data_IF_129882399622
#
_entry.id   IF_129882399622
#
_cell.length_a   1.000
_cell.length_b   1.000
_cell.length_c   1.000
_cell.angle_alpha   90.00
_cell.angle_beta   90.00
_cell.angle_gamma   90.00
#
_symmetry.space_group_name_H-M   'P 1'
#
loop_
_entity.id
_entity.type
_entity.pdbx_description
1 polymer ?
#
# COMPACT_ATOMS: atom_id res chain seq x y z
N UNK A 1 -5.93 26.47 16.19
CA UNK A 1 -6.82 25.56 14.96
C UNK A 1 -6.03 24.52 14.05
N UNK A 2 -4.96 24.51 13.68
CA UNK A 2 -4.25 23.00 13.27
C UNK A 2 -4.46 22.11 14.11
N UNK A 3 -4.26 22.14 15.33
CA UNK A 3 -4.74 20.81 16.01
C UNK A 3 -5.61 20.60 16.01
N UNK A 4 -7.01 21.28 16.66
CA UNK A 4 -8.40 20.59 16.07
C UNK A 4 -8.46 20.09 14.53
N UNK A 5 -7.94 20.82 13.83
CA UNK A 5 -8.15 20.51 12.41
C UNK A 5 -7.28 18.78 12.04
N UNK A 6 -6.10 19.03 13.13
CA UNK A 6 -5.44 17.63 12.86
C UNK A 6 -6.26 16.20 13.26
N UNK A 7 -7.08 16.75 14.51
CA UNK A 7 -7.81 15.20 15.31
C UNK A 7 -8.76 15.28 14.68
N UNK A 8 -9.50 16.10 13.79
CA UNK A 8 -10.43 15.99 12.97
C UNK A 8 -10.11 15.06 11.90
N UNK A 9 -8.94 15.36 11.34
CA UNK A 9 -8.14 14.48 10.21
C UNK A 9 -7.88 12.99 10.58
N UNK A 10 -7.93 12.93 12.10
CA UNK A 10 -7.68 11.61 12.45
C UNK A 10 -9.05 10.30 12.71
N UNK A 11 -9.79 12.01 12.80
CA UNK A 11 -11.20 10.90 13.10
C UNK A 11 -11.61 10.78 11.90
N UNK A 12 -11.33 11.54 10.63
CA UNK A 12 -12.22 11.01 9.31
C UNK A 12 -11.27 9.78 8.94
N UNK A 13 -10.10 9.70 9.51
CA UNK A 13 -9.44 8.78 9.11
C UNK A 13 -9.38 7.59 9.22
N UNK A 14 -9.68 7.24 10.83
CA UNK A 14 -10.29 6.22 11.55
C UNK A 14 -11.86 5.57 11.27
N UNK A 15 -12.62 6.77 10.97
CA UNK A 15 -14.03 6.68 10.76
C UNK A 15 -14.32 6.16 9.51
N UNK A 16 -13.71 6.81 8.80
CA UNK A 16 -13.49 6.68 7.16
C UNK A 16 -12.68 4.96 6.80
N UNK A 17 -12.21 4.63 7.22
CA UNK A 17 -11.72 3.41 7.05
C UNK A 17 -12.38 2.76 7.77
N UNK A 18 -13.06 2.60 9.05
CA UNK A 18 -13.92 1.48 9.98
C UNK A 18 -15.18 1.00 8.55
N UNK A 19 -15.81 2.89 7.98
CA UNK A 19 -16.53 2.17 6.62
C UNK A 19 -16.25 1.47 5.88
N UNK A 20 -15.30 1.85 5.17
CA UNK A 20 -14.42 1.52 3.97
C UNK A 20 -14.38 -0.17 4.01
N UNK A 21 -13.79 -0.31 5.38
CA UNK A 21 -13.42 -1.97 5.67
C UNK A 21 -14.79 -2.67 6.01
N UNK A 22 -15.55 -2.26 6.86
CA UNK A 22 -16.74 -2.93 6.58
C UNK A 22 -17.56 -3.01 5.06
N UNK A 23 -17.46 -2.13 4.42
CA UNK A 23 -18.00 -2.09 2.97
C UNK A 23 -17.58 -3.06 2.30
N UNK A 24 -16.02 -3.22 2.18
CA UNK A 24 -15.05 -3.82 1.37
C UNK A 24 -15.37 -5.26 2.22
N UNK A 25 -15.33 -5.56 3.05
CA UNK A 25 -15.48 -6.84 3.94
C UNK A 25 -16.96 -7.52 2.98
N UNK A 26 -18.36 -6.45 3.46
CA UNK A 26 -19.42 -7.12 2.86
C UNK A 26 -19.50 -7.25 1.46
N UNK A 27 -19.14 -6.75 0.80
CA UNK A 27 -18.77 -6.65 -0.76
C UNK A 27 -18.53 -7.78 -1.33
N UNK A 28 -17.50 -8.56 -0.43
CA UNK A 28 -16.42 -9.81 -0.16
C UNK A 28 -17.60 -11.14 0.36
N UNK A 29 -18.69 -10.65 1.03
CA UNK A 29 -19.75 -12.00 1.15
C UNK A 29 -20.83 -11.44 0.06
N UNK A 30 -21.06 -10.45 -0.09
CA UNK A 30 -22.24 -10.28 -1.45
C UNK A 30 -21.56 -11.51 -2.63
N UNK A 31 -20.35 -11.10 -2.98
CA UNK A 31 -19.75 -11.59 -4.36
C UNK A 31 -19.28 -12.99 -4.33
N UNK A 32 -19.61 -13.71 -2.53
CA UNK A 32 -18.93 -14.49 -2.02
C UNK A 32 -17.44 -14.73 -2.97
N UNK A 33 -16.78 -14.16 -2.40
CA UNK A 33 -15.00 -14.17 -2.91
C UNK A 33 -14.35 -13.97 -1.46
N UNK A 34 -13.64 -14.78 -1.43
CA UNK A 34 -12.44 -14.22 -0.14
C UNK A 34 -11.88 -12.67 0.16
N UNK A 35 -12.23 -12.42 1.43
CA UNK A 35 -12.02 -10.75 1.52
C UNK A 35 -10.66 -10.41 1.04
N UNK A 36 -9.57 -11.51 0.71
CA UNK A 36 -8.42 -10.74 0.45
C UNK A 36 -8.15 -10.42 -1.36
N UNK A 37 -9.26 -10.99 -2.09
CA UNK A 37 -9.05 -10.20 -3.45
C UNK A 37 -9.68 -9.20 -3.50
N UNK A 38 -10.77 -8.57 -2.75
CA UNK A 38 -11.49 -7.36 -2.32
C UNK A 38 -10.27 -6.43 -1.95
N UNK A 39 -9.03 -6.76 -1.22
CA UNK A 39 -8.14 -6.29 -0.43
C UNK A 39 -7.12 -6.15 -0.95
N UNK A 40 -6.75 -6.92 -2.40
CA UNK A 40 -5.73 -7.07 -3.35
C UNK A 40 -6.03 -6.39 -4.63
N UNK A 41 -7.36 -5.85 -4.61
CA UNK A 41 -7.59 -5.18 -5.88
C UNK A 41 -8.49 -3.67 -5.45
N UNK A 42 -9.90 -3.88 -4.85
CA UNK A 42 -10.69 -2.38 -4.37
C UNK A 42 -9.98 -1.61 -3.49
N UNK A 43 -9.90 -2.13 -2.35
CA UNK A 43 -9.16 -1.94 -1.27
C UNK A 43 -7.76 -1.27 -1.65
N UNK A 44 -6.83 -1.99 -2.66
CA UNK A 44 -5.69 -1.43 -2.55
C UNK A 44 -5.45 -0.73 -3.81
N UNK A 45 -6.38 -0.63 -4.70
CA UNK A 45 -6.30 0.89 -5.83
C UNK A 45 -7.12 1.96 -4.74
N UNK A 46 -7.99 1.09 -3.71
CA UNK A 46 -8.60 2.75 -3.53
C UNK A 46 -7.42 3.32 -2.43
N UNK A 47 -6.92 2.89 -1.81
CA UNK A 47 -6.00 3.49 -0.63
C UNK A 47 -4.59 4.31 -1.35
N UNK A 48 -4.35 3.53 -2.79
CA UNK A 48 -2.98 4.06 -3.21
C UNK A 48 -2.94 5.25 -4.49
N UNK A 49 -4.75 5.97 -4.26
CA UNK A 49 -4.79 6.66 -5.13
C UNK A 49 -3.86 8.18 -4.72
N UNK A 50 -3.47 8.40 -3.42
CA UNK A 50 -2.54 9.36 -2.94
C UNK A 50 -1.53 9.39 -3.69
N UNK A 51 -0.98 8.57 -3.40
CA UNK A 51 0.38 7.81 -4.52
C UNK A 51 0.09 8.26 -5.87
N UNK A 52 -0.93 7.55 -6.64
CA UNK A 52 -1.07 7.98 -8.04
C UNK A 52 -1.12 8.62 -8.71
N UNK A 53 -1.76 10.11 -7.54
CA UNK A 53 -1.65 11.34 -7.77
C UNK A 53 -0.39 12.31 -7.56
N UNK A 54 0.43 11.66 -6.54
CA UNK A 54 1.66 12.44 -6.84
C UNK A 54 2.57 11.68 -7.72
N UNK A 55 2.49 10.44 -8.27
CA UNK A 55 3.47 10.11 -8.70
C UNK A 55 3.18 10.23 -10.40
N UNK A 56 1.71 10.55 -10.57
CA UNK A 56 1.43 10.58 -12.35
C UNK A 56 1.56 12.55 -12.32
N UNK A 57 1.36 13.04 -11.41
CA UNK A 57 1.74 14.95 -11.33
C UNK A 57 3.25 14.73 -11.74
N UNK A 58 3.35 13.86 -10.92
CA UNK A 58 5.14 13.94 -11.00
C UNK A 58 6.24 13.87 -12.07
N UNK A 59 5.45 12.76 -12.67
CA UNK A 59 5.69 12.26 -13.80
C UNK A 59 5.29 13.55 -15.19
N UNK A 60 4.04 14.40 -15.27
CA UNK A 60 3.98 15.21 -15.99
C UNK A 60 4.98 16.53 -15.67
N UNK A 61 5.33 16.96 -14.60
CA UNK A 61 6.27 18.33 -14.36
C UNK A 61 7.21 17.68 -14.47
N UNK A 62 7.75 16.19 -15.05
CA UNK A 62 9.16 15.74 -15.66
C UNK A 62 10.12 15.64 -14.09
N UNK A 63 9.31 15.46 -12.74
CA UNK A 63 10.19 15.26 -11.78
C UNK A 63 10.20 14.20 -11.67
N UNK A 64 10.95 13.53 -12.30
CA UNK A 64 10.88 11.86 -12.26
C UNK A 64 11.45 10.60 -10.90
N UNK A 65 12.12 11.42 -10.18
CA UNK A 65 12.42 11.01 -9.30
C UNK A 65 12.04 10.80 -7.98
N UNK A 66 10.71 11.82 -8.00
CA UNK A 66 9.77 11.83 -7.31
C UNK A 66 8.66 10.72 -7.28
N UNK A 67 8.37 10.57 -8.38
CA UNK A 67 7.75 9.66 -9.01
C UNK A 67 8.22 7.93 -8.63
N UNK A 68 9.30 7.52 -8.94
CA UNK A 68 10.28 6.70 -8.68
C UNK A 68 10.05 6.67 -6.95
N UNK A 69 10.83 7.70 -6.58
CA UNK A 69 11.22 7.31 -4.75
C UNK A 69 9.56 6.89 -4.16
N UNK A 70 8.58 7.65 -4.49
CA UNK A 70 6.87 7.14 -4.26
C UNK A 70 6.57 5.87 -4.05
N UNK A 71 6.85 5.72 -5.43
CA UNK A 71 6.25 4.41 -5.46
C UNK A 71 6.94 3.44 -4.67
N UNK A 72 8.60 3.10 -4.73
CA UNK A 72 9.32 2.19 -3.96
C UNK A 72 9.29 2.68 -2.55
N UNK A 73 9.77 4.01 -2.19
CA UNK A 73 8.97 4.35 -0.42
C UNK A 73 7.94 3.61 -0.06
N UNK A 74 6.66 3.94 -0.32
CA UNK A 74 5.27 3.22 0.07
C UNK A 74 5.52 1.93 -0.02
N UNK A 75 5.95 1.37 -1.21
CA UNK A 75 6.07 -0.14 -1.13
C UNK A 75 7.11 -0.83 0.09
N UNK A 76 8.05 0.09 0.29
CA UNK A 76 8.83 -0.68 1.37
C UNK A 76 7.90 -0.26 3.24
N UNK A 77 7.54 1.06 2.86
CA UNK A 77 6.41 0.61 3.99
C UNK A 77 5.09 0.16 3.97
N UNK A 78 4.49 0.10 3.02
CA UNK A 78 3.63 -1.02 3.14
C UNK A 78 4.01 -2.73 3.27
N UNK A 79 5.56 -2.95 3.13
CA UNK A 79 5.98 -4.22 2.98
C UNK A 79 6.83 -4.23 4.84
N UNK A 80 7.31 -2.66 5.19
CA UNK A 80 7.38 -3.12 6.78
C UNK A 80 6.87 -2.39 7.56
N UNK A 81 6.24 -1.83 7.61
CA UNK A 81 5.38 -0.90 8.28
C UNK A 81 4.04 -1.39 8.56
N UNK A 82 2.97 -1.49 7.38
CA UNK A 82 1.67 -1.57 7.48
C UNK A 82 1.73 -3.14 7.57
N UNK A 83 2.34 -3.96 7.05
CA UNK A 83 2.00 -5.32 7.75
C UNK A 83 2.95 -5.94 8.72
N UNK A 84 3.93 -5.19 9.12
CA UNK A 84 4.59 -5.29 10.88
C UNK A 84 3.57 -4.87 11.65
N UNK A 85 3.27 -3.96 11.73
CA UNK A 85 2.16 -3.43 12.87
C UNK A 85 0.93 -4.18 12.81
N UNK A 86 0.67 -4.44 11.77
CA UNK A 86 -0.91 -5.73 11.21
C UNK A 86 -0.56 -6.76 12.27
N UNK A 87 0.84 -7.46 11.79
CA UNK A 87 1.63 -8.89 12.47
C UNK A 87 1.86 -8.59 14.05
N UNK A 88 2.18 -7.15 14.57
CA UNK A 88 2.75 -6.98 15.73
C UNK A 88 1.17 -6.46 17.03
N UNK A 89 0.64 -6.33 16.21
CA UNK A 89 -0.95 -5.61 16.93
C UNK A 89 -1.55 -8.05 17.25
N UNK A 90 -1.54 -7.93 16.04
CA UNK A 90 -2.01 -9.48 15.98
C UNK A 90 -1.84 -10.04 15.28
N UNK A 91 -1.13 -11.67 15.96
CA UNK A 91 -0.42 -12.10 15.23
C UNK A 91 -1.21 -13.23 14.03
N UNK A 92 -1.30 -13.06 12.78
CA UNK A 92 -2.15 -13.97 11.76
C UNK A 92 -1.47 -14.99 10.77
N UNK A 93 -2.23 -15.76 10.52
CA UNK A 93 -2.45 -16.67 9.61
C UNK A 93 -2.16 -15.82 8.01
N UNK A 94 -1.43 -15.89 7.13
CA UNK A 94 -1.58 -15.71 6.27
C UNK A 94 -2.77 -16.25 5.08
N UNK A 95 -3.30 -16.10 4.49
CA UNK A 95 -4.52 -16.90 3.61
C UNK A 95 -3.46 -17.37 2.48
N UNK A 96 -3.53 -18.77 2.38
CA UNK A 96 -2.98 -20.16 1.57
C UNK A 96 -2.55 -19.29 -0.24
N UNK A 97 -3.57 -18.74 -0.33
CA UNK A 97 -3.43 -17.91 -1.62
C UNK A 97 -2.65 -16.86 -1.64
N UNK A 98 -2.82 -15.84 -0.66
CA UNK A 98 -1.77 -15.10 -0.99
C UNK A 98 -0.27 -15.61 -0.25
N UNK A 99 -0.16 -16.74 0.24
CA UNK A 99 1.41 -16.96 0.50
C UNK A 99 1.83 -17.83 -0.76
N UNK A 100 0.94 -18.62 -1.65
CA UNK A 100 1.15 -19.31 -2.72
C UNK A 100 1.56 -18.38 -3.89
N UNK A 101 0.65 -17.11 -3.97
CA UNK A 101 0.25 -16.61 -5.60
C UNK A 101 1.02 -15.31 -5.17
N UNK A 102 0.34 -14.29 -4.35
CA UNK A 102 0.57 -13.28 -4.24
C UNK A 102 1.67 -12.49 -4.32
N UNK A 103 2.21 -13.22 -2.76
CA UNK A 103 3.66 -12.75 -2.17
C UNK A 103 4.75 -13.06 -3.26
N UNK A 104 4.61 -14.26 -4.19
CA UNK A 104 5.39 -14.58 -4.89
C UNK A 104 5.72 -13.66 -5.83
N UNK A 105 4.58 -13.51 -6.65
CA UNK A 105 4.64 -12.60 -7.53
C UNK A 105 4.57 -11.00 -7.45
N UNK A 106 4.54 -10.62 -5.94
CA UNK A 106 5.31 -9.60 -5.69
C UNK A 106 6.94 -9.69 -6.09
N UNK A 107 7.43 -10.32 -5.25
CA UNK A 107 8.51 -10.75 -5.61
C UNK A 107 9.40 -10.77 -6.74
N UNK A 108 8.63 -11.45 -7.86
CA UNK A 108 8.81 -11.11 -9.04
C UNK A 108 8.57 -10.04 -9.83
N UNK A 109 7.35 -9.00 -9.47
CA UNK A 109 7.41 -7.64 -9.90
C UNK A 109 8.15 -6.88 -9.47
N UNK A 110 8.91 -7.16 -8.57
CA UNK A 110 9.76 -6.77 -7.75
C UNK A 110 11.63 -6.77 -8.40
N UNK A 111 11.73 -8.12 -8.49
CA UNK A 111 12.97 -8.31 -9.47
C UNK A 111 12.68 -8.16 -10.65
N UNK A 112 11.32 -7.68 -11.45
CA UNK A 112 11.48 -7.77 -12.91
C UNK A 112 12.04 -5.91 -13.09
N UNK A 113 11.25 -5.10 -12.01
CA UNK A 113 11.40 -3.64 -11.67
C UNK A 113 13.25 -3.48 -11.90
N UNK A 114 13.50 -4.37 -10.61
CA UNK A 114 15.11 -4.36 -10.00
C UNK A 114 15.70 -4.24 -11.40
N UNK A 115 15.48 -5.15 -12.31
CA UNK A 115 16.19 -5.87 -13.72
C UNK A 115 15.63 -4.53 -15.10
N UNK A 116 14.85 -3.57 -14.38
CA UNK A 116 14.37 -2.68 -15.78
C UNK A 116 14.96 -1.53 -15.17
N UNK A 117 15.25 -1.52 -13.79
CA UNK A 117 16.32 0.02 -13.49
C UNK A 117 17.81 -0.16 -13.79
N UNK A 118 18.37 -1.75 -14.08
CA UNK A 118 19.86 -1.63 -14.32
C UNK A 118 20.56 -0.95 -15.53
N UNK A 119 19.39 0.12 -16.77
CA UNK A 119 20.19 0.63 -17.69
C UNK A 119 20.31 2.26 -17.50
N UNK A 120 19.47 2.49 -16.48
CA UNK A 120 19.38 3.77 -15.87
C UNK A 120 18.43 4.43 -15.70
N UNK A 121 16.77 4.35 -16.76
CA UNK A 121 15.61 4.35 -17.34
C UNK A 121 15.14 3.61 -17.15
N UNK A 122 13.40 3.64 -17.04
CA UNK A 122 12.37 3.29 -16.98
C UNK A 122 11.36 3.99 -18.37
N UNK A 123 11.76 3.06 -19.69
CA UNK A 123 11.40 3.65 -21.01
C UNK A 123 9.36 3.16 -20.99
N UNK A 124 9.01 4.17 -22.07
CA UNK A 124 7.58 3.90 -22.42
C UNK A 124 6.78 2.93 -22.54
N UNK A 125 8.03 1.83 -23.18
CA UNK A 125 7.78 0.37 -23.58
C UNK A 125 7.90 -0.84 -22.73
N UNK A 126 8.70 -0.36 -21.86
CA UNK A 126 8.47 -1.19 -19.71
C UNK A 126 7.36 -0.39 -19.29
N UNK A 127 6.83 1.03 -19.61
CA UNK A 127 5.75 1.44 -18.58
C UNK A 127 5.12 0.59 -19.09
N UNK A 128 4.38 0.35 -20.94
CA UNK A 128 3.38 0.24 -21.36
C UNK A 128 3.24 -1.96 -21.19
N UNK A 129 4.72 -2.25 -20.77
CA UNK A 129 4.79 -3.77 -20.02
C UNK A 129 4.11 -4.01 -18.99
N UNK A 130 4.78 -2.81 -17.85
CA UNK A 130 3.78 -3.06 -16.53
C UNK A 130 2.83 -2.70 -16.20
N UNK A 131 2.25 -1.98 -17.27
CA UNK A 131 0.06 -1.59 -17.65
C UNK A 131 -0.55 -2.76 -18.11
N UNK A 132 0.80 -3.61 -19.15
CA UNK A 132 -0.44 -4.82 -19.63
C UNK A 132 -0.39 -5.93 -18.58
N UNK A 133 0.37 -6.32 -17.75
CA UNK A 133 0.86 -6.67 -16.56
C UNK A 133 -0.34 -6.68 -15.65
N UNK A 134 -0.47 -5.45 -15.12
CA UNK A 134 -1.47 -4.96 -14.41
C UNK A 134 -3.07 -5.48 -14.88
N UNK A 135 -3.17 -5.36 -16.13
CA UNK A 135 -4.59 -5.54 -17.17
C UNK A 135 -4.88 -7.34 -16.33
N UNK A 136 -3.46 -8.04 -17.03
CA UNK A 136 -3.53 -9.43 -17.03
C UNK A 136 -3.47 -9.76 -15.40
N UNK A 137 -2.69 -9.02 -14.47
CA UNK A 137 -3.19 -9.56 -13.06
C UNK A 137 -4.88 -9.28 -12.79
N UNK A 138 -5.32 -8.07 -12.87
CA UNK A 138 -6.56 -8.07 -12.67
C UNK A 138 -7.60 -9.07 -13.02
N UNK A 139 -7.53 -9.57 -14.74
CA UNK A 139 -8.28 -10.43 -14.91
C UNK A 139 -8.19 -11.57 -14.65
N UNK A 140 -7.14 -11.96 -14.05
CA UNK A 140 -6.85 -13.00 -13.39
C UNK A 140 -7.15 -12.99 -12.11
N UNK A 141 -7.24 -12.13 -11.32
CA UNK A 141 -8.05 -11.80 -9.99
C UNK A 141 -9.98 -12.03 -9.69
N UNK A 142 -9.76 -11.57 -11.47
CA UNK A 142 -11.92 -11.63 -11.76
C UNK A 142 -11.68 -13.30 -11.78
N UNK A 143 -10.75 -13.98 -12.26
CA UNK A 143 -11.16 -15.73 -13.22
C UNK A 143 -10.87 -15.75 -11.33
N UNK A 144 -9.84 -15.83 -10.70
CA UNK A 144 -9.98 -16.50 -9.13
C UNK A 144 -11.35 -16.58 -8.06
N UNK A 145 -11.67 -15.16 -8.43
CA UNK A 145 -13.05 -14.90 -7.34
C UNK A 145 -13.92 -15.59 -8.26
N UNK A 146 -14.16 -15.87 -9.74
CA UNK A 146 -15.36 -17.19 -9.66
C UNK A 146 -15.05 -18.07 -9.67
N UNK A 147 -13.75 -18.36 -9.55
CA UNK A 147 -13.32 -19.78 -9.45
C UNK A 147 -13.36 -20.55 -7.89
N UNK A 148 -12.69 -19.73 -6.84
CA UNK A 148 -12.90 -19.58 -5.61
C UNK A 148 -13.93 -18.93 -4.92
N UNK A 149 -15.12 -19.51 -5.26
CA UNK A 149 -16.24 -18.78 -4.35
C UNK A 149 -16.57 -19.57 -3.09
N UNK A 150 -16.39 -18.94 -2.45
CA UNK A 150 -16.30 -19.47 -0.66
C UNK A 150 -18.13 -19.09 -0.50
N UNK A 151 -18.42 -19.85 0.32
CA UNK A 151 -19.50 -19.70 1.53
C UNK A 151 -19.21 -18.18 2.58
N UNK A 152 -19.60 -17.28 2.28
CA UNK A 152 -19.19 -15.92 3.23
C UNK A 152 -19.27 -15.88 4.29
N UNK A 153 -18.01 -15.78 5.21
CA UNK A 153 -17.95 -15.85 6.93
C UNK A 153 -19.59 -15.14 7.32
N UNK A 154 -20.18 -15.44 8.38
CA UNK A 154 -20.90 -15.14 9.09
C UNK A 154 -20.96 -14.04 9.29
N UNK A 155 -20.46 -13.00 8.73
CA UNK A 155 -20.49 -11.48 9.49
C UNK A 155 -22.22 -10.86 9.06
N UNK A 156 -22.16 -9.73 9.47
CA UNK A 156 -23.62 -9.08 9.41
C UNK A 156 -23.39 -8.08 7.60
N UNK A 157 -23.38 -8.85 6.86
CA UNK A 157 -23.40 -8.46 5.31
C UNK A 157 -24.78 -7.46 4.89
N UNK A 158 -24.07 -6.13 4.65
CA UNK A 158 -24.98 -5.14 4.35
C UNK A 158 -25.64 -5.25 3.04
N UNK A 159 -26.55 -4.66 2.91
CA UNK A 159 -27.28 -4.30 1.60
C UNK A 159 -26.62 -4.02 0.51
N UNK A 160 -25.79 -4.33 -0.80
CA UNK A 160 -24.98 -3.81 -1.82
C UNK A 160 -25.09 -2.63 -2.01
N UNK A 161 -26.33 -1.10 -2.19
CA UNK A 161 -26.28 -0.06 -2.17
C UNK A 161 -25.26 0.48 -0.73
N UNK A 162 -25.52 -0.08 0.44
CA UNK A 162 -25.05 0.15 1.05
C UNK A 162 -23.60 -0.14 1.24
N UNK A 163 -22.85 -1.13 1.23
CA UNK A 163 -21.79 -1.59 0.92
C UNK A 163 -21.25 -0.70 -0.18
N UNK A 164 -21.57 -0.47 -1.14
CA UNK A 164 -21.14 0.62 -1.99
C UNK A 164 -20.78 2.35 -1.62
N UNK A 165 -21.59 2.71 -0.74
CA UNK A 165 -21.69 3.75 0.21
C UNK A 165 -20.78 3.88 0.85
N UNK A 166 -20.47 2.63 1.88
CA UNK A 166 -19.58 2.89 2.94
C UNK A 166 -18.03 2.35 2.30
N UNK A 167 -17.94 1.97 0.99
CA UNK A 167 -16.79 1.81 0.03
C UNK A 167 -16.90 3.65 -0.15
N UNK A 168 -17.32 4.33 -0.86
CA UNK A 168 -17.07 5.39 -1.58
C UNK A 168 -17.15 6.42 -0.36
N UNK A 169 -18.17 6.63 0.52
CA UNK A 169 -17.66 7.45 1.67
C UNK A 169 -16.86 7.20 2.79
N UNK A 170 -16.55 6.00 3.05
CA UNK A 170 -15.31 5.35 3.84
C UNK A 170 -13.67 5.79 3.07
N UNK A 171 -13.76 5.37 1.89
CA UNK A 171 -12.49 5.55 0.98
C UNK A 171 -12.31 7.21 1.12
N UNK A 172 -13.64 7.60 0.56
CA UNK A 172 -13.41 9.66 0.38
C UNK A 172 -12.83 9.96 1.78
N UNK A 173 -13.55 9.24 3.06
CA UNK A 173 -12.89 10.32 4.34
C UNK A 173 -11.61 9.90 5.24
N UNK A 174 -11.30 8.51 4.17
CA UNK A 174 -10.08 8.38 4.45
C UNK A 174 -8.85 8.92 3.60
N UNK A 175 -9.26 9.20 2.32
CA UNK A 175 -8.04 9.95 1.64
C UNK A 175 -8.20 11.53 2.38
N UNK A 176 -9.20 12.45 2.09
CA UNK A 176 -9.30 13.80 2.75
C UNK A 176 -8.82 13.69 4.41
N UNK A 177 -8.82 12.56 5.32
CA UNK A 177 -8.57 12.40 6.58
C UNK A 177 -7.02 12.77 6.33
N UNK A 178 -6.37 11.26 5.61
CA UNK A 178 -5.34 11.27 5.27
C UNK A 178 -4.62 12.87 4.73
N UNK A 179 -4.74 13.44 3.43
CA UNK A 179 -4.92 14.54 3.55
C UNK A 179 -4.65 15.21 4.76
N UNK A 180 -6.04 15.56 5.40
CA UNK A 180 -5.33 17.08 6.58
C UNK A 180 -4.87 16.67 7.79
N UNK A 181 -4.37 15.35 7.98
CA UNK A 181 -3.63 14.89 9.08
C UNK A 181 -2.05 15.50 8.64
N UNK A 182 -1.71 15.40 7.25
CA UNK A 182 -0.70 15.52 6.50
C UNK A 182 -0.20 17.50 6.78
N UNK A 183 -1.27 17.69 6.16
CA UNK A 183 -0.99 18.90 6.07
C UNK A 183 -0.92 19.47 7.01
N UNK A 184 -1.87 19.25 8.27
CA UNK A 184 -1.46 19.93 9.20
C UNK A 184 -0.49 19.67 10.57
N UNK A 185 -0.07 18.22 10.03
CA UNK A 185 1.42 17.95 10.94
C UNK A 185 2.54 18.56 10.33
N UNK A 186 2.71 19.10 8.65
CA UNK A 186 3.71 19.61 8.42
C UNK A 186 3.71 21.25 9.07
N UNK A 187 2.68 21.81 9.02
CA UNK A 187 2.12 23.02 9.75
C UNK A 187 2.89 23.41 11.02
N UNK A 188 2.64 22.63 11.90
CA UNK A 188 2.89 21.92 13.35
C UNK A 188 4.18 21.80 13.32
N UNK A 189 5.14 20.66 12.75
CA UNK A 189 6.32 20.85 12.80
C UNK A 189 7.06 21.71 12.31
N UNK A 190 6.34 22.45 11.08
CA UNK A 190 6.80 23.73 10.41
C UNK A 190 7.39 24.69 12.12
N UNK A 191 6.04 25.04 12.41
CA UNK A 191 5.82 26.02 13.68
C UNK A 191 6.76 25.48 15.09
N UNK A 192 7.47 24.31 14.95
CA UNK A 192 8.37 23.92 16.10
C UNK A 192 9.38 24.20 15.62
N UNK A 193 9.89 24.55 14.14
CA UNK A 193 11.10 25.17 13.58
C UNK A 193 11.89 23.50 13.27
N UNK A 194 11.04 22.28 13.27
CA UNK A 194 11.51 21.50 12.05
C UNK A 194 11.80 21.82 11.00
N UNK A 195 13.21 21.60 10.44
CA UNK A 195 13.16 21.84 8.88
C UNK A 195 12.47 21.25 7.56
N UNK A 196 12.46 21.98 7.02
CA UNK A 196 11.83 21.37 5.44
C UNK A 196 12.01 19.88 4.92
N UNK A 197 13.41 19.76 4.94
CA UNK A 197 14.20 18.42 4.73
C UNK A 197 13.43 17.52 5.67
N UNK A 198 13.53 17.43 6.42
CA UNK A 198 13.16 16.53 7.74
C UNK A 198 11.53 16.16 7.69
N UNK A 199 10.58 17.29 7.56
CA UNK A 199 9.27 16.98 7.08
C UNK A 199 9.23 16.56 6.00
N UNK A 200 9.54 16.37 4.56
CA UNK A 200 9.81 16.09 3.15
C UNK A 200 10.09 14.56 3.47
N UNK A 201 11.25 14.04 4.01
CA UNK A 201 11.16 12.65 4.47
C UNK A 201 11.01 12.08 5.33
N UNK A 202 9.76 12.34 6.20
CA UNK A 202 9.08 11.79 7.08
C UNK A 202 7.52 11.69 6.92
N UNK A 203 7.27 13.14 7.42
CA UNK A 203 5.82 13.15 7.26
C UNK A 203 4.88 13.11 6.16
N UNK A 204 5.79 13.36 5.34
CA UNK A 204 5.26 13.80 3.89
C UNK A 204 5.05 12.14 3.01
N UNK A 205 6.01 11.75 3.34
CA UNK A 205 7.17 10.26 2.63
C UNK A 205 6.01 9.27 3.40
N UNK A 206 5.27 9.17 4.84
CA UNK A 206 4.51 8.43 5.38
C UNK A 206 3.42 8.85 4.85
N UNK A 207 3.03 10.48 4.54
CA UNK A 207 1.42 10.55 4.80
C UNK A 207 0.65 9.82 3.50
N UNK A 208 1.24 9.55 2.13
CA UNK A 208 0.58 8.98 1.19
C UNK A 208 0.39 7.71 1.60
N UNK A 209 0.86 6.94 2.86
CA UNK A 209 0.72 5.55 2.72
C UNK A 209 -0.52 5.17 4.32
N UNK A 210 -0.37 6.32 4.31
CA UNK A 210 -1.48 6.42 6.22
C UNK A 210 -3.19 5.77 5.62
N UNK A 211 -3.42 6.17 4.48
CA UNK A 211 -4.49 5.25 4.11
C UNK A 211 -4.12 3.46 4.27
N UNK A 212 -3.29 3.16 3.71
CA UNK A 212 -2.94 1.95 3.63
C UNK A 212 -2.46 1.58 4.87
N UNK A 213 -2.05 1.80 6.17
CA UNK A 213 -1.77 1.61 7.13
C UNK A 213 -3.13 1.52 8.06
N UNK A 214 -3.52 2.65 8.10
CA UNK A 214 -5.39 2.58 9.05
C UNK A 214 -6.12 1.92 8.43
N UNK A 215 -6.55 1.89 7.07
CA UNK A 215 -6.88 0.44 6.72
C UNK A 215 -6.77 -0.63 7.31
N UNK A 216 -5.09 -1.25 7.04
CA UNK A 216 -5.16 -2.57 7.29
C UNK A 216 -5.35 -3.02 8.67
N UNK A 217 -5.18 -1.96 9.72
CA UNK A 217 -4.86 -1.46 11.18
C UNK A 217 -6.63 -2.26 11.41
N UNK A 218 -7.27 -1.37 10.56
CA UNK A 218 -9.05 -1.69 11.30
C UNK A 218 -9.24 -2.80 10.57
N UNK A 219 -9.03 -3.58 9.88
CA UNK A 219 -8.84 -4.60 9.27
C UNK A 219 -8.62 -5.84 9.83
N UNK A 220 -7.37 -5.61 10.59
CA UNK A 220 -6.63 -6.71 11.51
C UNK A 220 -7.43 -6.26 12.86
N UNK A 221 -7.92 -5.27 13.40
CA UNK A 221 -8.86 -5.14 14.46
C UNK A 221 -10.30 -6.24 14.19
N UNK A 222 -10.29 -6.00 13.05
CA UNK A 222 -12.04 -6.24 13.12
C UNK A 222 -11.78 -8.11 12.35
N UNK A 223 -10.16 -8.39 12.78
CA UNK A 223 -10.24 -10.29 12.08
C UNK A 223 -10.40 -10.68 11.09
N UNK A 224 -10.42 -9.56 9.97
CA UNK A 224 -9.80 -9.53 8.37
C UNK A 224 -8.29 -9.39 8.06
N UNK A 225 -7.89 -10.60 8.76
CA UNK A 225 -6.07 -10.42 8.18
C UNK A 225 -6.06 -10.54 6.63
N UNK A 226 -7.37 -11.10 5.92
CA UNK A 226 -6.75 -10.93 4.61
C UNK A 226 -7.70 -9.89 3.81
N UNK A 227 -8.12 -9.24 4.24
CA UNK A 227 -8.27 -7.87 3.74
C UNK A 227 -7.08 -7.35 4.37
N UNK A 228 -6.87 -6.92 5.43
CA UNK A 228 -5.42 -6.54 5.90
C UNK A 228 -4.17 -6.73 4.62
N UNK A 229 -3.47 -7.95 4.88
CA UNK A 229 -2.57 -8.00 3.91
C UNK A 229 -2.68 -8.03 2.51
N UNK A 230 -4.03 -8.13 2.20
CA UNK A 230 -4.47 -7.89 0.75
C UNK A 230 -4.05 -6.42 0.61
N UNK A 231 -4.41 -5.75 1.25
CA UNK A 231 -4.23 -4.09 1.14
C UNK A 231 -3.08 -3.72 0.59
N UNK A 232 -2.35 -4.40 1.46
CA UNK A 232 -0.76 -4.11 1.37
C UNK A 232 0.33 -4.47 0.55
N UNK A 233 -0.23 -6.09 -0.07
CA UNK A 233 0.05 -6.37 -1.28
C UNK A 233 -0.24 -5.86 -2.24
N UNK A 234 -1.65 -5.72 -2.31
CA UNK A 234 -2.07 -5.07 -3.74
C UNK A 234 -1.63 -4.01 -3.82
N UNK A 235 -1.44 -3.04 -2.89
CA UNK A 235 -0.94 -1.75 -3.00
C UNK A 235 0.62 -1.45 -4.05
N UNK A 236 1.33 -2.84 -3.00
CA UNK A 236 3.03 -2.81 -3.74
C UNK A 236 2.35 -2.83 -5.37
N UNK A 237 1.89 -4.08 -5.75
CA UNK A 237 1.59 -4.68 -7.22
C UNK A 237 1.20 -3.25 -7.93
N UNK A 238 0.07 -2.82 -7.35
CA UNK A 238 -0.40 -1.50 -8.35
C UNK A 238 0.32 -0.57 -8.51
N UNK A 239 1.35 -0.09 -7.29
CA UNK A 239 2.28 0.71 -7.52
C UNK A 239 3.23 0.46 -8.27
N UNK A 240 4.00 -0.32 -8.86
CA UNK A 240 4.50 -0.68 -9.32
C UNK A 240 3.73 -1.25 -10.63
N UNK A 241 3.02 -1.92 -11.19
CA UNK A 241 2.51 -2.43 -12.28
C UNK A 241 1.63 -0.79 -12.78
N UNK A 242 0.82 -0.19 -12.07
CA UNK A 242 -0.17 0.71 -12.40
C UNK A 242 0.57 2.16 -12.37
N UNK A 243 1.34 2.24 -11.31
CA UNK A 243 1.56 3.85 -11.08
C UNK A 243 2.74 3.92 -11.86
N UNK A 244 3.88 3.19 -11.65
CA UNK A 244 5.07 3.38 -12.39
C UNK A 244 5.00 2.94 -13.98
N UNK A 245 3.90 2.19 -14.39
CA UNK A 245 3.80 1.54 -15.60
C UNK A 245 3.09 3.19 -16.45
N UNK A 246 2.33 3.85 -16.04
CA UNK A 246 1.14 5.01 -15.96
C UNK A 246 2.25 6.29 -16.42
N UNK A 247 3.29 6.40 -15.14
CA UNK A 247 4.48 7.62 -15.32
C UNK A 247 5.06 7.23 -15.99
N UNK A 248 5.73 6.31 -16.42
CA UNK A 248 6.88 5.57 -17.07
C UNK A 248 6.07 6.05 -19.17
N UNK A 249 4.80 5.73 -18.96
CA UNK A 249 4.30 5.85 -20.38
C UNK A 249 3.84 7.58 -20.96
N UNK A 250 3.66 7.97 -19.73
CA UNK A 250 4.12 9.79 -20.02
C UNK A 250 4.83 10.13 -20.05
N UNK A 251 5.65 9.98 -19.20
CA UNK A 251 7.71 10.52 -19.46
C UNK A 251 8.22 9.29 -18.96
N UNK A 252 9.15 9.16 -19.61
CA UNK A 252 10.44 8.48 -19.91
C UNK A 252 10.70 8.30 -18.46
N UNK A 253 11.28 7.50 -16.97
CA UNK A 253 11.52 8.36 -16.15
C UNK A 253 13.11 7.63 -16.19
N UNK A 254 13.92 8.80 -15.55
CA UNK A 254 15.35 8.10 -15.01
C UNK A 254 15.57 8.02 -13.76
N UNK A 255 15.99 6.86 -13.37
CA UNK A 255 16.63 6.30 -12.84
C UNK A 255 17.82 6.25 -11.85
N UNK A 256 18.36 6.84 -10.83
CA UNK A 256 18.90 7.40 -9.95
C UNK A 256 19.76 6.18 -9.25
N UNK A 257 20.87 5.97 -9.45
CA UNK A 257 21.79 5.14 -8.21
C UNK A 257 21.22 4.78 -7.28
N UNK A 258 21.01 5.76 -6.64
CA UNK A 258 20.13 5.44 -5.15
C UNK A 258 18.78 4.66 -5.00
N UNK A 259 17.93 5.16 -6.05
CA UNK A 259 16.60 4.36 -6.41
C UNK A 259 16.79 2.90 -6.96
N UNK A 260 17.60 2.61 -7.80
CA UNK A 260 18.52 0.97 -7.67
C UNK A 260 18.27 0.65 -6.17
N UNK A 261 19.42 0.94 -5.26
CA UNK A 261 19.40 0.78 -4.10
C UNK A 261 18.15 -0.02 -3.14
N UNK A 262 17.68 1.28 -3.32
CA UNK A 262 16.05 1.32 -2.82
C UNK A 262 15.34 0.28 -3.30
N UNK A 263 15.56 0.22 -4.47
CA UNK A 263 14.57 -1.22 -5.10
C UNK A 263 14.85 -2.70 -4.79
N UNK A 264 16.19 -2.87 -4.96
CA UNK A 264 17.23 -3.90 -3.97
C UNK A 264 16.42 -4.22 -2.37
N UNK A 265 16.47 -3.00 -1.52
CA UNK A 265 16.00 -2.91 -0.39
C UNK A 265 14.71 -3.10 -0.56
N UNK A 266 13.58 -2.92 -1.15
CA UNK A 266 12.21 -3.60 -1.47
C UNK A 266 12.12 -4.96 -1.95
N UNK A 267 12.90 -5.03 -2.90
CA UNK A 267 13.38 -6.59 -2.99
C UNK A 267 13.72 -7.48 -1.99
N UNK A 268 14.68 -7.12 -0.66
CA UNK A 268 14.92 -7.96 0.28
C UNK A 268 14.03 -7.84 1.34
N UNK A 269 13.25 -6.92 1.62
CA UNK A 269 11.91 -6.57 2.25
C UNK A 269 10.66 -7.88 2.09
N UNK A 270 10.66 -7.88 0.75
CA UNK A 270 9.65 -8.59 0.45
C UNK A 270 9.82 -10.26 0.87
N UNK A 271 10.87 -10.09 0.29
CA UNK A 271 11.52 -11.69 0.49
C UNK A 271 11.87 -11.86 1.77
N UNK A 272 11.88 -11.38 2.95
CA UNK A 272 11.94 -11.04 4.36
C UNK A 272 10.65 -11.35 4.76
N UNK A 273 9.98 -10.62 4.33
CA UNK A 273 8.30 -10.97 4.40
C UNK A 273 7.68 -12.18 4.44
N UNK A 274 8.23 -12.28 2.87
CA UNK A 274 7.66 -13.90 2.58
C UNK A 274 8.38 -14.97 3.31
N UNK A 275 9.70 -14.83 3.56
CA UNK A 275 10.13 -15.68 4.99
C UNK A 275 9.60 -16.02 6.03
N UNK A 276 9.24 -14.76 6.94
CA UNK A 276 8.05 -14.86 8.11
C UNK A 276 7.03 -15.18 7.34
N UNK A 277 6.27 -15.31 6.89
CA UNK A 277 4.78 -15.72 6.66
C UNK A 277 5.14 -17.07 6.84
N UNK A 278 5.97 -17.50 5.49
CA UNK A 278 6.08 -19.19 5.61
C UNK A 278 6.71 -19.94 7.06
N UNK A 279 7.48 -19.40 7.27
CA UNK A 279 8.09 -19.94 8.44
C UNK A 279 7.03 -19.68 9.69
N UNK A 280 6.86 -21.32 10.03
CA UNK A 280 5.68 -21.63 11.20
C UNK A 280 4.01 -21.61 10.36
N UNK A 281 3.99 -20.76 9.52
CA UNK A 281 2.44 -20.65 8.79
C UNK A 281 1.91 -19.26 9.55
N UNK A 282 2.78 -18.75 9.84
CA UNK A 282 2.10 -17.51 10.86
C UNK A 282 3.36 -16.35 11.06
N UNK A 283 2.81 -15.45 10.78
CA UNK A 283 3.40 -14.00 11.24
C UNK A 283 2.96 -13.63 12.92
N UNK A 284 4.18 -13.29 13.23
CA UNK A 284 4.23 -13.12 14.69
C UNK A 284 4.60 -11.65 15.18
N UNK A 285 3.97 -11.58 16.58
CA UNK A 285 4.35 -10.35 16.87
C UNK A 285 5.64 -9.90 16.74
N UNK A 286 6.92 -11.00 17.31
CA UNK A 286 8.21 -10.32 17.09
C UNK A 286 8.89 -9.78 15.52
N UNK A 287 8.69 -10.98 14.80
CA UNK A 287 8.81 -10.64 13.32
C UNK A 287 7.86 -9.07 12.81
N UNK A 288 6.81 -8.90 13.28
CA UNK A 288 6.34 -7.92 13.09
C UNK A 288 7.11 -6.49 13.26
N UNK A 289 7.70 -6.95 14.69
CA UNK A 289 8.21 -5.62 15.25
C UNK A 289 9.44 -6.06 14.70
N UNK A 290 10.37 -6.60 14.18
CA UNK A 290 11.41 -6.69 13.54
C UNK A 290 11.53 -5.95 11.93
N UNK A 291 9.78 -6.11 11.08
CA UNK A 291 9.81 -5.60 10.02
C UNK A 291 9.82 -3.70 10.55
N UNK A 292 8.97 -3.14 11.44
CA UNK A 292 9.26 -1.93 11.87
C UNK A 292 10.31 -1.26 12.35
N UNK A 293 11.22 -2.60 13.06
CA UNK A 293 12.41 -1.88 13.21
C UNK A 293 13.76 -1.85 12.15
N UNK A 294 13.65 -2.86 11.34
CA UNK A 294 14.55 -2.57 9.27
C UNK A 294 13.84 -0.97 8.68
N UNK A 295 12.42 -0.82 9.01
CA UNK A 295 12.25 0.47 8.53
C UNK A 295 12.62 1.56 9.31
N UNK A 296 12.54 1.96 10.91
CA UNK A 296 13.57 2.72 11.33
C UNK A 296 14.81 3.10 10.66
N UNK A 297 15.76 1.75 10.96
CA UNK A 297 16.74 1.17 10.38
C UNK A 297 17.04 1.87 8.96
N UNK A 298 16.48 1.67 8.06
CA UNK A 298 15.86 2.55 6.59
C UNK A 298 15.77 3.86 6.64
N UNK A 299 14.64 4.25 7.65
CA UNK A 299 15.05 5.78 7.39
C UNK A 299 15.95 6.74 7.84
N UNK A 300 16.79 5.65 9.25
CA UNK A 300 18.04 6.23 9.65
C UNK A 300 18.75 6.30 8.37
N UNK A 301 18.76 5.06 8.03
CA UNK A 301 19.99 5.04 6.26
C UNK A 301 19.94 6.48 5.28
N UNK A 302 18.43 6.68 5.18
CA UNK A 302 18.55 7.76 4.21
C UNK A 302 18.91 9.30 4.47
N UNK A 303 18.94 9.58 6.03
CA UNK A 303 19.41 10.97 6.57
C UNK A 303 20.81 10.51 6.48
N UNK A 304 21.12 9.59 5.75
CA UNK A 304 23.40 9.51 6.41
C UNK A 304 23.16 9.88 4.95
N UNK A 305 22.82 9.39 4.16
CA UNK A 305 23.01 9.35 2.62
C UNK A 305 22.56 10.67 1.97
#
# INVERSE_FOLDING_TARGET
>A
MEYILLLVGFILLIKGADFFVEGSSSLAGILKVPSVIIGLTIVAMGTSAPEASVSINAALAGSNDIAISNVVGSNIFNGLVVVGICAFLHSFMPHGEILKRDMPLNILVTVVLCLMFLDGSLSRIEGAVLLFCMIAYLGFMIYSARKNREEGEPGKILSLPRSLLYIAGGLAAVIFGGDLVVDKACIIATNFGVSQNFIGLTIIAIGTSLPELVTSIVATKKGDSGLALGNAIGSNLFNILFILGMSAVISPLHVLGESVIDTVLLLGSAILLFVFARTGRRMTRSEGAACVLLYVAYTAYLFVR
#
